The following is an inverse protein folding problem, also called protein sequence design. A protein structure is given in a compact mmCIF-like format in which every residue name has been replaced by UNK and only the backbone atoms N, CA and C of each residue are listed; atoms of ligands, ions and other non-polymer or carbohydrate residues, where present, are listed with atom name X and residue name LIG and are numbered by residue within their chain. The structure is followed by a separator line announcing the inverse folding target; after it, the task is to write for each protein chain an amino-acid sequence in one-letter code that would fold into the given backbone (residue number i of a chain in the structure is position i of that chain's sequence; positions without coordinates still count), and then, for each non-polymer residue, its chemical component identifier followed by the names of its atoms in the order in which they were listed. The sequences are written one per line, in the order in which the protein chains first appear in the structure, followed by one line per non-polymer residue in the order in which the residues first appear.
data_IF_528439630807
#
_entry.id   IF_528439630807
#
_cell.length_a   1.000
_cell.length_b   1.000
_cell.length_c   1.000
_cell.angle_alpha   90.00
_cell.angle_beta   90.00
_cell.angle_gamma   90.00
#
_symmetry.space_group_name_H-M   'P 1'
#
loop_
_entity.id
_entity.type
_entity.pdbx_description
1 polymer ?
#
# COMPACT_ATOMS: atom_id res chain seq x y z
N UNK A 1 -12.84 12.73 34.56
CA UNK A 1 -11.55 12.44 35.86
C UNK A 1 -10.54 12.00 35.19
N UNK A 2 -9.15 12.50 35.70
CA UNK A 2 -7.94 12.40 35.00
C UNK A 2 -7.55 11.07 34.69
N UNK A 3 -6.63 10.76 33.65
CA UNK A 3 -5.69 10.10 32.50
C UNK A 3 -5.24 9.40 33.93
N UNK A 4 -5.18 7.98 34.37
CA UNK A 4 -4.84 7.28 34.57
C UNK A 4 -3.73 5.82 33.35
N UNK A 5 -2.86 6.28 33.20
CA UNK A 5 -1.20 5.90 32.40
C UNK A 5 -1.61 4.41 32.32
N UNK A 6 -2.76 3.30 31.64
CA UNK A 6 -2.73 2.04 31.06
C UNK A 6 -1.63 1.81 29.80
N UNK A 7 -0.86 0.67 30.39
CA UNK A 7 0.60 0.50 29.74
C UNK A 7 -0.34 0.08 28.06
N UNK A 8 0.32 1.67 27.18
CA UNK A 8 0.58 0.68 26.03
C UNK A 8 1.20 0.00 25.58
N UNK A 9 0.55 -1.20 25.48
CA UNK A 9 1.32 -2.26 24.54
C UNK A 9 1.60 -1.89 23.19
N UNK A 10 2.20 -2.15 22.79
CA UNK A 10 3.35 -1.54 21.77
C UNK A 10 2.52 -2.33 21.08
N UNK A 11 1.55 -1.43 20.00
CA UNK A 11 0.99 -1.96 18.96
C UNK A 11 2.46 -2.81 17.78
N UNK A 12 2.60 -4.08 17.41
CA UNK A 12 3.47 -4.53 16.83
C UNK A 12 3.52 -3.92 15.41
N UNK A 13 4.51 -3.00 15.00
CA UNK A 13 4.66 -2.48 13.90
C UNK A 13 5.02 -3.41 12.91
N UNK A 14 3.62 -3.15 11.63
CA UNK A 14 3.29 -4.17 10.82
C UNK A 14 5.01 -4.07 10.04
N UNK A 15 5.37 -5.01 9.69
CA UNK A 15 6.93 -4.72 9.20
C UNK A 15 7.39 -3.67 8.67
N UNK A 16 8.44 -3.00 8.76
CA UNK A 16 8.86 -1.85 7.69
C UNK A 16 9.47 -2.39 6.69
N UNK A 17 9.82 -3.95 6.34
CA UNK A 17 10.35 -4.50 5.29
C UNK A 17 9.08 -5.36 4.56
N UNK A 18 7.36 -4.89 4.95
CA UNK A 18 6.31 -5.33 4.10
C UNK A 18 6.50 -4.72 2.48
N UNK A 19 6.64 -5.91 1.39
CA UNK A 19 6.96 -5.50 0.06
C UNK A 19 5.48 -4.94 -0.25
N UNK A 20 4.38 -5.07 0.40
CA UNK A 20 3.22 -4.40 0.00
C UNK A 20 3.05 -3.08 0.13
N UNK A 21 4.20 -2.27 0.65
CA UNK A 21 4.17 -1.05 1.05
C UNK A 21 4.72 -0.19 0.24
N UNK A 22 5.91 -1.04 -1.06
CA UNK A 22 6.29 -0.44 -1.77
C UNK A 22 5.97 -0.19 -3.44
N UNK A 23 5.21 0.98 -3.26
CA UNK A 23 4.77 1.58 -4.99
C UNK A 23 5.77 2.77 -5.14
N UNK A 24 6.81 2.41 -6.41
CA UNK A 24 7.02 2.79 -7.15
C UNK A 24 7.99 3.92 -7.26
N UNK A 25 9.13 4.14 -6.34
CA UNK A 25 10.15 4.73 -7.36
C UNK A 25 10.48 6.13 -7.05
N UNK A 26 10.14 6.90 -5.83
CA UNK A 26 10.99 8.16 -5.75
C UNK A 26 11.99 7.84 -5.26
N UNK A 27 13.20 7.62 -5.63
CA UNK A 27 14.88 7.70 -5.32
C UNK A 27 15.20 8.61 -4.48
N UNK A 28 14.23 9.99 -4.20
CA UNK A 28 14.40 11.44 -3.63
C UNK A 28 13.73 11.29 -2.68
N UNK A 29 13.67 10.97 -1.64
CA UNK A 29 12.14 11.62 -0.64
C UNK A 29 12.79 13.07 -0.55
N UNK A 30 11.75 13.92 -0.31
CA UNK A 30 12.20 15.12 0.10
C UNK A 30 12.09 15.07 1.94
N UNK A 31 13.59 15.61 2.37
CA UNK A 31 14.02 15.67 3.94
C UNK A 31 13.17 16.33 4.60
N UNK A 32 12.35 17.32 3.74
CA UNK A 32 11.45 18.33 4.66
C UNK A 32 10.23 17.65 4.94
N UNK A 33 9.95 17.67 6.32
CA UNK A 33 8.41 17.11 6.54
C UNK A 33 7.42 17.86 6.09
N UNK A 34 6.10 16.85 6.27
CA UNK A 34 5.08 17.71 5.90
C UNK A 34 4.82 18.77 6.91
N UNK A 35 4.49 20.00 6.44
CA UNK A 35 3.78 21.25 7.19
C UNK A 35 2.76 20.66 8.13
N UNK A 36 2.36 21.17 9.33
CA UNK A 36 0.87 21.48 9.85
C UNK A 36 -0.02 22.06 8.85
N UNK A 37 -0.09 22.99 7.79
CA UNK A 37 -0.82 23.89 7.01
C UNK A 37 -1.30 22.56 5.68
N UNK A 38 -0.71 21.53 6.00
CA UNK A 38 -0.69 20.66 4.31
C UNK A 38 -1.31 18.91 5.46
N UNK A 39 -1.44 19.43 6.88
CA UNK A 39 -1.93 18.19 7.22
C UNK A 39 -3.03 17.32 6.80
N UNK A 40 -3.35 15.79 7.10
CA UNK A 40 -4.30 15.05 6.90
C UNK A 40 -5.47 16.12 7.55
N UNK A 41 -5.44 16.49 8.55
CA UNK A 41 -6.72 17.16 9.27
C UNK A 41 -7.03 18.34 8.76
N UNK A 42 -6.44 19.45 7.73
CA UNK A 42 -6.79 20.26 7.04
C UNK A 42 -7.92 19.90 5.35
N UNK A 43 -7.02 18.57 5.38
CA UNK A 43 -7.54 18.00 3.79
C UNK A 43 -8.81 17.47 4.78
N UNK A 44 -8.98 16.36 5.43
CA UNK A 44 -10.43 15.84 6.15
C UNK A 44 -11.57 16.90 6.62
N UNK A 45 -10.96 17.99 7.31
CA UNK A 45 -11.91 19.38 7.46
C UNK A 45 -12.29 20.62 6.04
N UNK A 46 -11.63 19.72 4.99
CA UNK A 46 -11.94 20.20 3.37
C UNK A 46 -11.48 21.91 3.81
N UNK A 47 -11.06 22.49 4.17
CA UNK A 47 -9.96 23.63 4.53
C UNK A 47 -8.89 23.55 3.54
N UNK A 48 -8.58 23.02 2.69
CA UNK A 48 -7.90 23.50 1.50
C UNK A 48 -8.88 23.53 0.16
N UNK A 49 -8.17 24.58 -0.78
CA UNK A 49 -8.45 24.26 -1.85
C UNK A 49 -7.61 23.28 -2.86
N UNK A 50 -8.70 23.16 -4.17
CA UNK A 50 -8.02 22.70 -4.86
C UNK A 50 -6.61 22.86 -5.84
N UNK A 51 -5.63 21.58 -5.60
CA UNK A 51 -5.67 20.07 -5.78
C UNK A 51 -5.29 19.72 -4.39
N UNK A 52 -5.93 20.15 -3.21
CA UNK A 52 -5.53 19.36 -1.68
C UNK A 52 -6.92 19.48 -1.23
N UNK A 53 -8.02 19.19 -1.89
CA UNK A 53 -9.02 19.54 -1.21
C UNK A 53 -9.64 17.82 -0.62
N UNK A 54 -10.63 17.45 0.18
CA UNK A 54 -10.93 16.04 0.22
C UNK A 54 -11.48 15.68 -0.74
N UNK A 55 -12.23 16.63 -1.72
CA UNK A 55 -12.38 15.71 -2.78
C UNK A 55 -11.48 15.24 -3.59
N UNK A 56 -10.36 15.60 -3.96
CA UNK A 56 -9.20 15.48 -4.74
C UNK A 56 -8.59 14.26 -3.83
N UNK A 57 -7.99 14.61 -2.40
CA UNK A 57 -7.82 13.05 -2.02
C UNK A 57 -8.77 12.01 -2.21
N UNK A 58 -9.61 11.93 -2.03
CA UNK A 58 -10.74 10.89 -2.43
C UNK A 58 -10.24 10.27 -3.78
N UNK A 59 -10.28 10.99 -4.38
CA UNK A 59 -10.18 10.55 -5.90
C UNK A 59 -8.90 10.24 -6.07
N UNK A 60 -7.53 10.92 -5.31
CA UNK A 60 -6.27 10.09 -5.60
C UNK A 60 -6.31 8.66 -4.74
N UNK A 61 -7.14 8.33 -3.79
CA UNK A 61 -7.44 7.21 -2.86
C UNK A 61 -8.10 6.11 -3.96
N UNK A 62 -8.92 6.61 -4.63
CA UNK A 62 -10.29 5.80 -5.61
C UNK A 62 -8.86 5.42 -7.00
N UNK A 63 -8.33 6.32 -7.77
CA UNK A 63 -7.52 6.18 -9.07
C UNK A 63 -6.14 5.40 -8.33
N UNK A 64 -5.06 5.77 -7.23
CA UNK A 64 -3.64 5.09 -7.44
C UNK A 64 -3.81 4.25 -6.26
N UNK A 65 -4.37 4.60 -5.27
CA UNK A 65 -3.95 3.40 -4.01
C UNK A 65 -5.13 2.34 -4.11
N UNK A 66 -6.66 3.11 -4.67
CA UNK A 66 -7.63 1.62 -4.34
C UNK A 66 -8.16 1.58 -2.80
N UNK A 67 -8.07 2.73 -2.17
CA UNK A 67 -8.04 2.37 -0.87
C UNK A 67 -9.08 3.64 -0.32
N UNK A 68 -10.54 3.90 -1.45
CA UNK A 68 -11.47 5.14 -0.88
C UNK A 68 -11.88 4.32 -0.10
N UNK A 69 -12.32 3.12 0.49
CA UNK A 69 -13.42 2.89 1.47
C UNK A 69 -12.84 2.92 2.53
N UNK A 70 -11.44 3.06 3.35
CA UNK A 70 -10.85 3.73 4.48
C UNK A 70 -11.74 5.10 5.16
N UNK A 71 -11.11 6.11 3.48
CA UNK A 71 -11.55 7.50 3.59
C UNK A 71 -12.89 7.93 3.99
N UNK A 72 -13.82 6.78 3.22
CA UNK A 72 -15.78 6.60 3.73
C UNK A 72 -15.68 6.35 5.35
N UNK A 73 -15.18 5.60 5.63
CA UNK A 73 -15.46 4.89 6.87
C UNK A 73 -14.87 5.98 7.99
N UNK A 74 -13.83 6.48 7.80
CA UNK A 74 -13.19 7.74 8.60
C UNK A 74 -14.04 8.57 9.11
N UNK A 75 -14.49 8.76 7.72
CA UNK A 75 -15.89 10.34 7.63
C UNK A 75 -17.14 9.84 8.17
N UNK A 76 -17.38 8.72 7.85
CA UNK A 76 -18.58 8.42 8.81
C UNK A 76 -18.85 8.33 10.26
N UNK A 77 -17.62 7.55 10.80
CA UNK A 77 -16.93 6.75 12.07
C UNK A 77 -17.40 8.81 12.75
N UNK A 78 -16.52 9.67 11.82
CA UNK A 78 -16.65 10.62 12.96
C UNK A 78 -17.76 11.62 12.92
N UNK A 79 -18.69 11.15 12.29
CA UNK A 79 -20.30 12.18 12.14
C UNK A 79 -21.00 10.96 12.92
N UNK A 80 -20.81 9.86 12.71
CA UNK A 80 -21.35 8.45 14.06
C UNK A 80 -21.37 8.49 15.45
N UNK A 81 -19.69 9.12 15.74
CA UNK A 81 -19.36 9.60 16.66
C UNK A 81 -20.36 10.46 17.71
N UNK A 82 -20.24 11.61 16.11
CA UNK A 82 -20.77 13.12 16.87
C UNK A 82 -22.19 13.17 17.03
N UNK A 83 -23.17 11.93 16.11
CA UNK A 83 -24.86 12.20 16.45
C UNK A 83 -24.75 10.94 17.49
N UNK A 84 -24.23 10.19 18.24
CA UNK A 84 -23.91 9.28 19.15
C UNK A 84 -24.07 9.99 20.18
N UNK A 85 -23.15 11.65 20.60
CA UNK A 85 -22.66 12.36 21.37
C UNK A 85 -24.36 12.94 21.44
N UNK A 86 -24.83 13.19 20.83
CA UNK A 86 -25.75 14.24 20.42
C UNK A 86 -27.18 13.48 21.35
N UNK A 87 -26.84 12.10 21.34
CA UNK A 87 -28.32 11.80 21.80
C UNK A 87 -28.31 11.70 22.99
N UNK A 88 -29.74 11.84 23.78
CA UNK A 88 -29.85 11.62 24.69
C UNK A 88 -29.41 10.77 25.96
N UNK A 89 -29.17 11.44 27.51
CA UNK A 89 -28.28 10.22 28.41
C UNK A 89 -28.86 9.12 28.80
N UNK A 90 -30.13 8.88 28.22
CA UNK A 90 -31.58 7.96 28.16
C UNK A 90 -30.95 6.56 26.96
N UNK A 91 -30.96 6.85 25.92
CA UNK A 91 -30.62 6.28 24.86
C UNK A 91 -29.23 5.80 24.85
N UNK A 92 -27.74 6.69 25.35
CA UNK A 92 -26.57 7.01 25.09
C UNK A 92 -26.36 5.40 26.46
N UNK A 93 -27.05 5.68 27.88
CA UNK A 93 -26.94 4.68 28.66
C UNK A 93 -27.44 3.36 28.32
N UNK A 94 -28.35 2.78 27.43
CA UNK A 94 -28.62 1.32 26.65
C UNK A 94 -27.18 0.63 25.90
N UNK A 95 -26.63 2.08 25.57
CA UNK A 95 -25.50 0.93 24.49
C UNK A 95 -24.01 0.94 25.65
N UNK A 96 -23.94 -0.53 25.84
CA UNK A 96 -22.76 -0.56 26.99
C UNK A 96 -21.10 -0.16 26.43
N UNK A 97 -20.64 -0.02 27.32
CA UNK A 97 -19.38 0.43 26.57
C UNK A 97 -18.34 -0.69 26.77
N UNK A 98 -18.11 -1.77 25.96
CA UNK A 98 -17.31 -3.01 25.63
C UNK A 98 -16.57 -2.97 24.57
N UNK A 99 -14.94 -3.78 24.87
CA UNK A 99 -13.83 -3.15 24.24
C UNK A 99 -13.55 -4.72 23.38
N UNK A 100 -13.97 -4.78 22.22
CA UNK A 100 -13.56 -5.73 21.16
C UNK A 100 -12.71 -7.23 21.12
N UNK A 101 -11.84 -6.13 21.45
CA UNK A 101 -10.56 -7.46 22.28
C UNK A 101 -10.73 -8.34 22.94
N UNK A 102 -11.43 -8.13 24.17
CA UNK A 102 -11.95 -8.73 25.28
C UNK A 102 -13.34 -9.49 24.86
N UNK A 103 -14.02 -9.17 24.35
CA UNK A 103 -15.30 -9.97 23.46
C UNK A 103 -14.75 -11.18 23.03
N UNK A 104 -14.02 -10.77 21.94
CA UNK A 104 -12.78 -11.78 21.50
C UNK A 104 -12.21 -12.77 21.72
N UNK A 105 -11.38 -12.47 23.10
CA UNK A 105 -10.84 -13.25 23.90
C UNK A 105 -12.16 -14.29 24.64
N UNK A 106 -13.33 -13.88 25.15
CA UNK A 106 -14.23 -14.78 25.87
C UNK A 106 -15.38 -15.13 24.67
N UNK A 107 -15.20 -14.94 23.62
CA UNK A 107 -15.87 -16.02 22.54
C UNK A 107 -14.79 -16.93 22.16
N UNK A 108 -13.28 -16.55 22.22
CA UNK A 108 -12.10 -17.92 21.40
C UNK A 108 -12.55 -18.86 22.86
N UNK A 109 -12.59 -18.31 24.25
CA UNK A 109 -12.35 -19.32 25.45
C UNK A 109 -13.75 -20.15 25.35
N UNK A 110 -14.73 -19.43 25.42
CA UNK A 110 -16.03 -20.48 25.42
C UNK A 110 -16.06 -21.08 23.70
N UNK A 111 -15.47 -21.06 22.78
CA UNK A 111 -15.32 -22.27 21.50
C UNK A 111 -14.00 -23.16 21.79
N UNK A 112 -13.28 -22.93 22.51
CA UNK A 112 -12.00 -23.86 22.76
C UNK A 112 -12.81 -24.83 24.21
N UNK A 113 -13.82 -24.29 25.32
CA UNK A 113 -14.33 -25.38 26.00
C UNK A 113 -14.91 -25.76 25.19
N UNK A 114 -15.98 -25.94 24.44
CA UNK A 114 -16.92 -26.57 23.71
C UNK A 114 -16.33 -28.03 22.48
N UNK A 115 -14.97 -26.86 22.03
CA UNK A 115 -14.01 -28.29 21.48
C UNK A 115 -13.73 -29.14 22.20
N UNK A 116 -13.40 -28.66 23.64
CA UNK A 116 -12.68 -30.03 24.97
C UNK A 116 -13.94 -31.05 25.34
N UNK A 117 -14.87 -29.97 25.01
CA UNK A 117 -16.16 -31.39 25.69
C UNK A 117 -16.47 -31.99 24.49
N UNK A 118 -17.08 -31.29 23.12
CA UNK A 118 -17.03 -32.35 22.17
C UNK A 118 -15.68 -33.50 21.82
N UNK A 119 -14.60 -32.99 22.09
CA UNK A 119 -13.69 -33.76 22.29
C UNK A 119 -13.77 -35.40 23.07
N UNK A 120 -14.09 -34.31 24.17
CA UNK A 120 -14.57 -35.85 25.44
C UNK A 120 -15.45 -36.66 25.51
N UNK A 121 -16.50 -35.88 24.52
CA UNK A 121 -17.72 -37.04 24.36
C UNK A 121 -17.40 -37.99 22.96
N UNK A 122 -16.63 -37.04 22.07
CA UNK A 122 -16.11 -38.20 21.06
C UNK A 122 -15.07 -39.25 21.48
N UNK A 123 -14.03 -39.27 22.39
CA UNK A 123 -13.64 -40.43 23.05
C UNK A 123 -14.25 -40.90 24.00
N UNK A 124 -15.42 -40.53 24.86
CA UNK A 124 -16.11 -41.24 25.40
C UNK A 124 -16.72 -42.53 24.39
N UNK A 125 -17.34 -42.07 22.86
CA UNK A 125 -18.28 -42.56 21.92
C UNK A 125 -17.23 -43.47 21.68
N UNK A 126 -15.73 -43.04 21.25
CA UNK A 126 -14.70 -44.49 20.80
C UNK A 126 -14.58 -45.26 21.73
N UNK A 127 -14.79 -45.53 22.61
CA UNK A 127 -14.66 -46.22 23.52
C UNK A 127 -15.21 -47.82 23.62
N UNK A 128 -16.76 -47.72 22.85
CA UNK A 128 -17.79 -48.58 22.32
C UNK A 128 -16.90 -49.94 21.42
N UNK A 129 -15.66 -49.46 20.69
CA UNK A 129 -15.19 -50.63 20.25
C UNK A 129 -13.77 -50.78 20.40
N UNK A 130 -13.88 -51.76 21.50
CA UNK A 130 -12.38 -52.74 22.01
C UNK A 130 -12.17 -53.74 20.56
N UNK A 131 -10.95 -53.77 19.77
CA UNK A 131 -10.67 -54.42 18.87
C UNK A 131 -11.38 -55.25 19.41
N UNK A 132 -11.74 -56.58 18.77
CA UNK A 132 -11.98 -58.11 18.80
C UNK A 132 -10.48 -58.74 19.16
N UNK A 133 -9.67 -58.82 20.07
CA UNK A 133 -8.58 -59.87 19.87
C UNK A 133 -8.52 -60.55 18.61
N UNK A 134 -7.61 -60.13 17.89
CA UNK A 134 -6.99 -61.04 16.55
C UNK A 134 -7.02 -62.75 17.02
N UNK A 135 -7.19 -63.47 16.11
CA UNK A 135 -6.58 -65.12 16.67
C UNK A 135 -5.29 -64.71 15.84
N UNK A 136 -4.74 -65.21 17.24
CA UNK A 136 -3.29 -65.25 17.32
C UNK A 136 -2.37 -66.73 16.06
N UNK A 137 -2.64 -66.46 14.97
CA UNK A 137 -1.45 -67.05 13.79
C UNK A 137 -0.66 -65.99 13.01
N UNK A 138 0.38 -66.63 12.20
CA UNK A 138 1.51 -66.38 12.07
C UNK A 138 0.81 -65.40 10.51
N UNK A 139 0.64 -63.87 10.51
CA UNK A 139 0.29 -63.64 9.73
C UNK A 139 1.36 -63.81 8.05
N UNK A 140 0.18 -63.78 7.02
CA UNK A 140 1.06 -64.59 5.67
C UNK A 140 2.12 -63.72 5.40
N UNK A 141 1.93 -63.00 5.60
CA UNK A 141 3.29 -61.67 5.13
C UNK A 141 4.31 -61.97 6.07
N UNK A 142 4.40 -62.50 6.94
CA UNK A 142 5.81 -62.85 7.47
C UNK A 142 6.42 -63.94 6.70
N UNK A 143 5.86 -64.72 5.84
CA UNK A 143 6.91 -65.58 4.95
C UNK A 143 7.36 -65.28 4.47
N UNK A 144 6.96 -63.34 3.97
CA UNK A 144 7.79 -62.70 2.39
C UNK A 144 9.04 -62.13 3.10
N UNK A 145 10.09 -63.19 2.82
CA UNK A 145 11.86 -62.55 2.57
C UNK A 145 12.18 -61.50 1.69
N UNK A 146 11.83 -60.59 2.19
CA UNK A 146 12.25 -59.30 2.07
C UNK A 146 13.85 -58.72 1.45
N UNK A 147 14.52 -59.58 1.89
CA UNK A 147 16.25 -59.75 1.75
C UNK A 147 16.89 -60.23 0.49
N UNK A 148 15.35 -61.59 0.19
CA UNK A 148 15.67 -62.32 -1.38
C UNK A 148 15.03 -61.17 -2.34
N UNK A 149 14.76 -60.17 -2.26
CA UNK A 149 14.16 -59.06 -3.48
C UNK A 149 14.64 -58.15 -3.23
N UNK A 150 15.53 -57.67 -1.83
CA UNK A 150 16.88 -56.83 -1.88
C UNK A 150 18.16 -57.03 -2.43
N UNK A 151 18.15 -58.49 -3.03
CA UNK A 151 19.81 -59.16 -3.41
C UNK A 151 19.82 -58.88 -5.14
N UNK A 152 18.19 -58.08 -5.89
CA UNK A 152 18.48 -57.89 -7.25
C UNK A 152 18.71 -57.01 -7.76
N UNK A 153 18.38 -55.56 -6.67
CA UNK A 153 18.73 -53.98 -7.03
C UNK A 153 19.81 -53.62 -6.30
N UNK A 154 20.47 -53.04 -7.99
CA UNK A 154 21.45 -51.86 -7.84
C UNK A 154 20.65 -50.82 -6.89
N UNK A 155 21.86 -50.36 -6.06
CA UNK A 155 21.58 -49.68 -5.24
C UNK A 155 21.19 -48.35 -5.31
N UNK A 156 19.85 -48.02 -5.12
CA UNK A 156 19.61 -46.90 -5.74
C UNK A 156 19.55 -45.42 -4.60
N UNK A 157 20.62 -45.36 -4.36
CA UNK A 157 20.93 -43.84 -3.40
C UNK A 157 19.51 -42.59 -3.49
N UNK A 158 18.97 -42.70 -2.24
CA UNK A 158 17.88 -41.71 -2.36
C UNK A 158 18.61 -41.02 -1.18
N UNK A 159 19.40 -39.98 -1.69
CA UNK A 159 20.04 -38.73 -0.55
C UNK A 159 18.24 -38.20 -0.38
N UNK A 160 17.97 -37.46 0.84
CA UNK A 160 17.29 -36.07 0.81
C UNK A 160 16.19 -36.36 1.76
N UNK A 161 16.61 -36.36 2.99
CA UNK A 161 15.30 -35.91 4.35
C UNK A 161 14.54 -34.35 3.93
N UNK A 162 13.80 -34.42 3.89
CA UNK A 162 12.75 -33.42 4.72
C UNK A 162 11.24 -33.52 3.86
N UNK A 163 10.14 -33.94 4.34
CA UNK A 163 9.16 -33.89 3.69
C UNK A 163 8.53 -32.53 4.77
N UNK A 164 8.52 -30.98 4.36
CA UNK A 164 7.69 -29.73 4.49
C UNK A 164 7.90 -29.58 2.90
N UNK A 165 6.95 -29.41 1.92
CA UNK A 165 6.57 -28.47 0.85
C UNK A 165 5.66 -29.30 0.00
N UNK A 166 4.64 -29.58 -0.32
CA UNK A 166 3.57 -30.98 -0.78
C UNK A 166 3.62 -29.42 -2.18
N UNK A 167 4.40 -29.28 -2.97
CA UNK A 167 4.74 -28.68 -4.10
C UNK A 167 5.25 -29.91 -4.92
N UNK A 168 4.37 -30.78 -5.77
CA UNK A 168 5.20 -32.01 -6.60
C UNK A 168 6.04 -31.42 -7.15
N UNK A 169 7.22 -32.03 -7.76
CA UNK A 169 8.53 -32.07 -8.09
C UNK A 169 8.37 -31.39 -9.77
N UNK A 170 9.18 -30.77 -10.14
CA UNK A 170 8.71 -29.95 -11.83
C UNK A 170 8.59 -30.87 -12.76
N UNK A 171 9.54 -32.53 -12.33
CA UNK A 171 9.43 -33.49 -13.46
C UNK A 171 7.68 -34.20 -13.01
N UNK A 172 7.35 -34.47 -12.09
CA UNK A 172 6.20 -34.86 -11.90
C UNK A 172 5.08 -34.23 -12.51
N UNK A 173 5.48 -32.69 -12.31
CA UNK A 173 4.41 -31.86 -13.18
C UNK A 173 4.37 -31.82 -14.52
N UNK A 174 6.00 -32.11 -15.44
CA UNK A 174 5.73 -32.74 -16.98
C UNK A 174 5.39 -33.67 -17.41
N UNK A 175 4.90 -34.65 -16.27
CA UNK A 175 4.54 -36.04 -16.73
C UNK A 175 2.87 -35.82 -16.37
N UNK A 176 2.33 -34.99 -15.83
CA UNK A 176 0.92 -34.94 -15.22
C UNK A 176 0.18 -33.25 -14.91
N UNK A 177 0.52 -32.95 -15.95
CA UNK A 177 0.30 -31.16 -15.96
C UNK A 177 -1.33 -30.78 -15.37
N UNK A 178 -2.26 -31.25 -15.73
CA UNK A 178 -3.76 -31.81 -15.11
C UNK A 178 -4.01 -31.84 -13.52
N UNK A 179 -2.83 -32.27 -12.56
CA UNK A 179 -2.66 -32.40 -11.06
C UNK A 179 -2.63 -31.04 -10.03
N UNK A 180 -1.38 -30.12 -11.53
CA UNK A 180 -1.44 -28.44 -10.84
C UNK A 180 -2.71 -28.06 -10.58
N UNK A 181 -4.02 -28.13 -12.11
CA UNK A 181 -4.58 -27.54 -12.89
C UNK A 181 -5.78 -27.79 -11.66
N UNK A 182 -6.19 -29.04 -11.63
CA UNK A 182 -6.96 -29.51 -10.11
C UNK A 182 -6.60 -29.65 -8.56
N UNK A 183 -5.51 -28.95 -9.10
CA UNK A 183 -5.28 -28.45 -7.17
C UNK A 183 -5.64 -27.08 -7.03
N UNK A 184 -5.64 -26.11 -8.28
CA UNK A 184 -5.54 -24.41 -8.23
C UNK A 184 -7.45 -24.46 -8.62
N UNK A 185 -8.07 -26.08 -9.20
CA UNK A 185 -9.20 -25.36 -9.03
C UNK A 185 -10.01 -26.16 -7.48
N UNK A 186 -9.63 -26.96 -7.56
CA UNK A 186 -10.23 -27.84 -6.20
C UNK A 186 -9.97 -26.72 -4.55
N UNK A 187 -8.33 -25.55 -5.13
CA UNK A 187 -8.47 -24.59 -3.84
C UNK A 187 -9.40 -23.37 -3.88
N UNK A 188 -10.16 -23.15 -5.47
CA UNK A 188 -10.93 -22.34 -6.14
C UNK A 188 -12.32 -22.25 -5.09
N UNK A 189 -12.63 -23.89 -5.51
CA UNK A 189 -13.74 -24.29 -4.97
C UNK A 189 -14.21 -24.19 -3.50
N UNK A 190 -12.99 -24.53 -2.85
CA UNK A 190 -12.71 -24.44 -1.05
C UNK A 190 -12.82 -22.94 -1.02
N UNK A 191 -11.99 -22.07 -1.21
CA UNK A 191 -12.29 -20.78 -1.08
C UNK A 191 -13.49 -20.38 -1.60
N UNK A 192 -14.57 -20.61 -2.28
CA UNK A 192 -15.68 -20.15 -2.72
C UNK A 192 -17.30 -20.86 -1.59
N UNK A 193 -16.23 -21.89 -1.06
CA UNK A 193 -17.74 -22.81 -0.37
C UNK A 193 -17.37 -21.64 1.53
N UNK A 194 -15.85 -21.83 1.40
CA UNK A 194 -15.16 -20.50 2.67
C UNK A 194 -15.99 -19.50 2.70
N UNK A 195 -15.83 -18.51 1.43
CA UNK A 195 -16.66 -17.44 1.36
C UNK A 195 -18.45 -17.44 1.55
N UNK A 196 -18.85 -18.25 1.26
CA UNK A 196 -20.48 -18.29 1.19
C UNK A 196 -20.23 -18.93 2.21
N UNK A 197 -19.71 -19.99 3.06
CA UNK A 197 -19.72 -19.99 4.54
C UNK A 197 -20.09 -18.82 5.78
N UNK A 198 -18.90 -18.25 5.23
CA UNK A 198 -18.97 -16.84 6.20
C UNK A 198 -19.88 -16.14 5.62
N UNK A 199 -20.64 -15.67 4.54
CA UNK A 199 -21.97 -15.06 4.22
C UNK A 199 -22.69 -15.18 4.67
N UNK A 200 -22.92 -16.57 4.64
CA UNK A 200 -24.34 -17.10 5.47
C UNK A 200 -23.84 -17.31 7.00
N UNK A 201 -22.78 -16.91 8.18
CA UNK A 201 -22.36 -16.94 9.26
C UNK A 201 -22.66 -14.86 9.33
N UNK A 202 -22.47 -14.35 8.37
CA UNK A 202 -22.74 -12.69 8.82
C UNK A 202 -24.14 -12.76 8.60
N UNK A 203 -24.90 -12.80 7.25
CA UNK A 203 -26.68 -12.69 7.35
C UNK A 203 -27.41 -13.24 9.31
N UNK A 204 -26.52 -14.32 9.28
CA UNK A 204 -27.15 -14.73 10.84
C UNK A 204 -26.74 -13.09 11.96
N UNK A 205 -25.84 -13.30 11.94
CA UNK A 205 -24.67 -12.12 12.41
C UNK A 205 -25.93 -10.96 12.24
N UNK A 206 -26.24 -10.30 11.08
CA UNK A 206 -26.74 -9.08 10.64
C UNK A 206 -28.84 -9.15 11.18
N UNK A 207 -28.85 -10.21 10.74
CA UNK A 207 -30.53 -11.10 11.45
C UNK A 207 -30.27 -10.70 13.15
N UNK A 208 -29.56 -10.73 13.62
CA UNK A 208 -29.28 -10.72 15.03
C UNK A 208 -29.02 -9.30 15.36
N UNK A 209 -28.07 -8.79 14.65
CA UNK A 209 -28.71 -7.69 14.84
C UNK A 209 -29.47 -6.34 14.70
N UNK A 210 -30.66 -6.91 14.24
CA UNK A 210 -32.15 -6.35 13.77
C UNK A 210 -33.03 -6.33 14.87
N UNK A 211 -32.44 -7.17 15.75
CA UNK A 211 -33.57 -7.78 16.96
C UNK A 211 -33.62 -6.82 18.47
N UNK A 212 -32.81 -6.04 18.01
CA UNK A 212 -32.60 -5.23 19.38
C UNK A 212 -33.20 -3.69 19.48
N UNK A 213 -33.92 -2.62 20.43
CA UNK A 213 -33.99 -1.35 20.37
C UNK A 213 -32.66 -0.89 20.90
N UNK A 214 -31.72 -1.06 20.31
CA UNK A 214 -30.68 0.11 20.20
C UNK A 214 -30.25 1.21 19.39
N UNK A 215 -29.92 2.56 20.15
CA UNK A 215 -29.54 3.46 19.17
C UNK A 215 -28.66 3.67 17.96
N UNK A 216 -28.98 4.31 16.92
CA UNK A 216 -28.78 4.10 16.08
C UNK A 216 -28.21 3.04 15.25
N UNK A 217 -28.55 2.03 15.54
CA UNK A 217 -28.99 0.17 15.21
C UNK A 217 -28.82 0.23 13.67
N UNK A 218 -30.16 0.71 12.88
CA UNK A 218 -30.38 0.71 11.25
C UNK A 218 -28.72 1.28 10.66
N UNK A 219 -28.18 2.31 11.12
CA UNK A 219 -27.03 2.49 10.61
C UNK A 219 -25.68 1.95 10.81
N UNK A 220 -25.59 1.50 11.96
CA UNK A 220 -24.73 0.36 11.72
C UNK A 220 -24.95 -0.66 10.92
N UNK A 221 -26.00 -1.43 11.36
CA UNK A 221 -26.81 -2.81 10.59
C UNK A 221 -26.08 -2.39 8.61
N UNK A 222 -26.26 -1.17 8.43
CA UNK A 222 -26.22 -0.84 6.87
C UNK A 222 -24.51 -0.54 6.91
N UNK A 223 -24.04 -0.10 7.76
CA UNK A 223 -22.65 0.29 7.60
C UNK A 223 -21.82 -1.40 7.77
N UNK A 224 -22.45 -2.16 8.62
CA UNK A 224 -21.70 -3.51 8.82
C UNK A 224 -22.12 -3.95 7.12
N UNK A 225 -22.98 -4.33 6.36
CA UNK A 225 -23.18 -4.64 5.28
C UNK A 225 -22.54 -3.83 3.78
N UNK A 226 -21.95 -2.70 4.01
CA UNK A 226 -21.34 -2.10 3.57
C UNK A 226 -19.57 -2.01 3.56
N UNK A 227 -19.20 -2.10 4.88
CA UNK A 227 -17.93 -2.13 4.94
C UNK A 227 -17.32 -3.20 5.59
N UNK A 228 -17.88 -3.89 5.90
CA UNK A 228 -17.80 -5.05 6.84
C UNK A 228 -18.01 -6.72 6.39
N UNK A 229 -18.69 -6.66 5.28
CA UNK A 229 -18.70 -7.87 4.38
C UNK A 229 -17.76 -7.76 3.29
N UNK A 230 -17.79 -9.20 3.14
CA UNK A 230 -16.47 -9.22 2.21
C UNK A 230 -16.77 -9.72 1.30
N UNK A 231 -18.35 -9.62 0.48
CA UNK A 231 -19.16 -9.51 -0.99
C UNK A 231 -18.76 -7.66 -0.76
N UNK A 232 -19.17 -7.00 -0.43
CA UNK A 232 -18.97 -5.41 -0.95
C UNK A 232 -17.84 -5.45 -1.35
N UNK A 233 -18.24 -4.46 -2.49
CA UNK A 233 -17.01 -3.62 -3.06
C UNK A 233 -16.25 -2.79 -2.47
N UNK A 234 -16.81 -2.20 -1.54
CA UNK A 234 -16.02 -1.78 -0.68
C UNK A 234 -15.91 -2.38 0.85
N UNK A 235 -15.64 -3.51 0.79
CA UNK A 235 -14.77 -4.15 1.60
C UNK A 235 -13.91 -3.49 2.62
N UNK A 236 -13.63 -3.12 3.59
CA UNK A 236 -12.65 -3.23 4.79
C UNK A 236 -11.39 -4.38 4.73
N UNK A 237 -10.78 -3.97 4.59
CA UNK A 237 -9.61 -5.42 5.04
C UNK A 237 -9.19 -5.04 6.61
N UNK A 238 -8.98 -5.56 7.45
CA UNK A 238 -8.52 -5.16 9.16
C UNK A 238 -8.94 -6.50 9.50
N UNK A 239 -7.75 -7.14 10.33
CA UNK A 239 -7.62 -8.03 11.01
C UNK A 239 -8.74 -7.93 13.19
N UNK A 240 -9.20 -6.41 12.87
CA UNK A 240 -9.84 -6.21 13.93
C UNK A 240 -11.79 -6.16 13.50
N UNK A 241 -12.44 -6.64 12.59
CA UNK A 241 -13.26 -6.50 11.65
C UNK A 241 -14.31 -8.08 12.60
N UNK A 242 -13.54 -8.95 12.78
CA UNK A 242 -14.26 -10.15 13.65
C UNK A 242 -15.01 -10.09 14.99
N UNK A 243 -13.91 -9.27 15.48
CA UNK A 243 -14.05 -8.72 16.75
C UNK A 243 -15.04 -7.37 17.05
N UNK A 244 -14.87 -6.75 16.29
CA UNK A 244 -15.67 -5.82 16.17
C UNK A 244 -17.31 -6.56 15.92
N UNK A 245 -17.43 -6.92 14.60
CA UNK A 245 -18.90 -8.09 14.51
C UNK A 245 -19.50 -8.48 16.04
N UNK A 246 -19.11 -9.07 16.54
CA UNK A 246 -18.91 -9.56 17.52
C UNK A 246 -19.80 -8.59 18.89
N UNK A 247 -18.83 -7.23 19.19
CA UNK A 247 -19.22 -6.50 19.96
C UNK A 247 -20.52 -6.08 19.49
N UNK A 248 -20.61 -5.42 17.73
CA UNK A 248 -21.59 -4.63 17.58
C UNK A 248 -22.77 -6.00 18.14
N UNK A 249 -23.17 -7.20 18.11
CA UNK A 249 -24.15 -7.82 18.50
C UNK A 249 -25.01 -7.56 19.71
N UNK A 250 -24.25 -6.73 20.86
CA UNK A 250 -24.40 -6.47 22.10
C UNK A 250 -24.45 -4.37 21.71
N UNK A 251 -24.01 -4.13 21.53
CA UNK A 251 -24.14 -2.41 21.57
C UNK A 251 -23.59 -2.31 20.20
N UNK A 252 -23.85 -0.88 20.55
CA UNK A 252 -23.55 -0.11 19.21
C UNK A 252 -23.05 1.69 19.83
N UNK A 253 -22.25 1.45 21.10
CA UNK A 253 -21.48 2.27 21.45
C UNK A 253 -20.10 2.43 20.74
N UNK A 254 -19.65 3.97 20.26
CA UNK A 254 -19.04 4.20 19.25
C UNK A 254 -17.38 3.78 19.59
N UNK A 255 -17.16 3.37 20.68
CA UNK A 255 -15.64 2.89 21.51
C UNK A 255 -15.45 1.15 20.73
N UNK A 256 -16.45 0.52 20.15
CA UNK A 256 -16.17 -0.54 19.31
C UNK A 256 -15.31 -0.32 18.29
N UNK A 257 -16.09 0.72 17.86
CA UNK A 257 -15.21 0.94 16.42
C UNK A 257 -13.40 1.75 16.40
N UNK A 258 -13.42 1.81 17.57
CA UNK A 258 -12.19 2.79 18.15
C UNK A 258 -10.78 2.14 17.38
N UNK A 259 -10.59 1.00 17.74
CA UNK A 259 -9.54 -0.06 17.37
C UNK A 259 -9.06 -0.09 15.71
N UNK A 260 -10.48 -0.09 14.87
CA UNK A 260 -10.38 -0.17 13.39
C UNK A 260 -10.16 1.25 12.63
N UNK A 261 -10.66 2.67 13.31
CA UNK A 261 -10.83 3.66 13.14
C UNK A 261 -9.36 4.12 12.95
N UNK A 262 -8.76 3.84 14.80
CA UNK A 262 -7.29 3.80 14.94
C UNK A 262 -6.30 3.79 13.52
N UNK A 263 -6.79 2.01 13.29
CA UNK A 263 -5.66 1.46 12.12
C UNK A 263 -6.41 2.50 10.60
N UNK A 264 -7.02 2.42 10.46
CA UNK A 264 -7.49 3.25 9.29
C UNK A 264 -7.26 4.51 8.82
N UNK A 265 -7.14 5.14 10.18
CA UNK A 265 -6.29 6.65 10.52
C UNK A 265 -4.99 6.97 10.36
N UNK A 266 -4.32 5.51 11.04
CA UNK A 266 -2.88 5.83 10.78
C UNK A 266 -2.13 5.60 9.63
N UNK A 267 -3.35 5.01 9.05
CA UNK A 267 -2.77 4.72 7.61
C UNK A 267 -3.10 5.41 6.20
N UNK A 268 -3.93 6.30 6.63
CA UNK A 268 -4.29 7.65 6.04
C UNK A 268 -3.47 8.82 6.25
N UNK A 269 -2.74 8.71 7.56
CA UNK A 269 -2.14 9.66 8.01
C UNK A 269 -0.58 9.21 7.58
N UNK A 270 -0.16 8.02 7.55
CA UNK A 270 1.18 7.83 7.98
C UNK A 270 1.49 7.52 5.91
N UNK A 271 1.00 6.43 5.39
CA UNK A 271 1.26 6.16 4.48
C UNK A 271 0.43 6.95 3.11
N UNK A 272 -1.18 7.06 2.80
CA UNK A 272 -1.85 7.48 2.08
C UNK A 272 -1.70 9.21 1.77
N UNK A 273 -1.45 10.08 3.34
CA UNK A 273 -1.78 11.79 3.21
C UNK A 273 -0.09 12.03 2.91
N UNK A 274 1.01 10.94 2.46
CA UNK A 274 2.30 11.65 2.31
C UNK A 274 2.49 11.34 0.80
N UNK A 275 2.00 10.81 0.46
CA UNK A 275 1.75 9.76 -0.56
C UNK A 275 1.06 10.99 -1.68
N UNK A 276 -0.31 11.33 -1.31
CA UNK A 276 -1.01 12.35 -1.94
C UNK A 276 -0.46 13.94 -1.91
N UNK A 277 -0.11 14.06 -0.91
CA UNK A 277 1.12 15.36 -0.80
C UNK A 277 2.17 15.66 -2.31
N UNK A 278 2.75 13.93 -2.05
CA UNK A 278 3.86 13.86 -3.10
C UNK A 278 3.48 13.96 -4.56
N UNK A 279 2.14 13.81 -4.67
CA UNK A 279 1.33 13.57 -6.07
C UNK A 279 1.15 14.63 -6.53
N UNK A 280 0.28 15.54 -5.32
CA UNK A 280 0.29 17.08 -5.52
C UNK A 280 1.14 17.99 -6.68
N UNK A 281 2.22 17.52 -5.61
CA UNK A 281 3.55 18.16 -6.04
C UNK A 281 4.35 17.95 -7.14
N UNK A 282 3.47 17.00 -7.72
CA UNK A 282 4.62 16.91 -9.22
C UNK A 282 4.16 17.95 -9.85
N UNK A 283 5.45 18.40 -10.58
CA UNK A 283 5.12 19.53 -11.42
C UNK A 283 5.06 19.47 -13.31
N UNK A 284 4.89 18.08 -13.26
CA UNK A 284 5.16 17.30 -14.80
C UNK A 284 4.51 16.31 -14.56
N UNK A 285 3.70 16.42 -16.09
CA UNK A 285 3.07 14.75 -16.52
C UNK A 285 3.65 13.84 -16.88
N UNK A 286 3.26 12.54 -17.19
CA UNK A 286 4.24 11.24 -18.16
C UNK A 286 5.26 11.43 -19.19
N UNK A 287 3.93 12.36 -20.06
CA UNK A 287 4.89 12.57 -21.63
C UNK A 287 5.93 13.58 -21.79
N UNK A 288 5.21 15.02 -21.19
CA UNK A 288 6.46 15.27 -20.91
C UNK A 288 7.47 15.56 -20.24
N UNK A 289 7.22 14.88 -18.53
CA UNK A 289 8.43 14.21 -18.33
C UNK A 289 9.51 13.13 -18.88
N UNK A 290 8.66 12.37 -19.54
CA UNK A 290 9.55 11.62 -20.48
C UNK A 290 10.29 12.80 -21.44
N UNK A 291 9.65 13.12 -22.53
CA UNK A 291 10.10 14.17 -23.28
C UNK A 291 11.37 14.93 -22.49
N UNK A 292 11.26 15.71 -21.80
CA UNK A 292 12.47 16.02 -20.69
C UNK A 292 13.23 15.85 -20.10
N UNK A 293 13.18 14.05 -19.72
CA UNK A 293 14.34 13.08 -19.37
C UNK A 293 15.01 12.41 -20.79
N UNK A 294 14.39 12.37 -21.97
CA UNK A 294 15.24 11.72 -22.90
C UNK A 294 16.44 13.56 -23.03
N UNK A 295 15.88 14.69 -22.76
CA UNK A 295 16.83 15.72 -22.98
C UNK A 295 17.60 15.59 -22.12
N UNK A 296 17.74 15.18 -20.99
CA UNK A 296 18.48 15.36 -19.71
C UNK A 296 19.11 14.47 -19.79
N UNK A 297 18.81 13.15 -20.39
CA UNK A 297 19.80 11.95 -20.39
C UNK A 297 20.82 12.16 -22.04
N UNK A 298 20.19 12.85 -22.73
CA UNK A 298 21.06 13.35 -24.42
C UNK A 298 22.30 14.31 -23.80
N UNK A 299 21.87 15.49 -22.87
CA UNK A 299 22.71 16.09 -22.33
C UNK A 299 24.05 15.81 -21.60
N UNK A 300 23.42 14.57 -20.69
CA UNK A 300 24.14 13.37 -20.25
C UNK A 300 25.24 12.60 -21.17
N UNK A 301 24.68 11.96 -21.31
CA UNK A 301 25.28 10.52 -22.75
C UNK A 301 26.51 11.43 -23.99
N UNK A 302 25.69 12.23 -24.36
CA UNK A 302 25.75 13.18 -25.71
C UNK A 302 26.45 14.28 -25.48
N UNK A 303 26.40 15.48 -24.48
CA UNK A 303 27.10 16.35 -23.66
C UNK A 303 28.08 16.37 -23.18
N UNK A 304 28.03 15.40 -22.32
CA UNK A 304 28.80 15.04 -20.80
C UNK A 304 29.71 13.60 -21.35
N UNK A 305 29.40 12.87 -21.05
CA UNK A 305 30.06 11.55 -21.82
C UNK A 305 30.95 11.47 -22.81
N UNK A 306 30.54 11.94 -24.10
CA UNK A 306 30.75 12.21 -25.12
C UNK A 306 31.94 12.93 -25.67
N UNK A 307 31.64 14.33 -25.48
CA UNK A 307 32.38 15.06 -25.96
C UNK A 307 33.51 15.26 -24.47
N UNK A 308 33.09 14.90 -23.46
CA UNK A 308 34.53 14.21 -22.40
C UNK A 308 35.25 13.34 -22.91
N UNK A 309 34.78 12.54 -23.45
CA UNK A 309 35.71 10.83 -24.01
C UNK A 309 36.21 11.98 -25.40
N UNK A 310 35.63 12.28 -26.31
CA UNK A 310 36.28 12.99 -27.67
C UNK A 310 37.12 14.16 -26.88
N UNK A 311 37.46 14.51 -26.28
CA UNK A 311 38.63 15.61 -25.52
C UNK A 311 39.74 14.41 -25.11
N UNK A 312 39.42 13.54 -24.96
CA UNK A 312 40.65 12.74 -24.09
C UNK A 312 41.28 11.86 -25.25
N UNK A 313 40.32 11.70 -26.57
CA UNK A 313 40.83 11.08 -27.70
C UNK A 313 41.10 12.17 -28.98
N UNK A 314 40.97 13.08 -28.82
CA UNK A 314 41.68 14.33 -29.88
C UNK A 314 42.37 14.98 -29.78
N UNK A 315 43.66 14.23 -29.00
CA UNK A 315 44.80 14.84 -28.65
C UNK A 315 45.49 14.94 -30.02
N UNK A 316 45.46 15.89 -30.85
CA UNK A 316 46.88 16.42 -31.66
C UNK A 316 46.62 17.99 -31.37
N UNK A 317 47.89 18.08 -30.88
CA UNK A 317 48.86 19.58 -30.82
C UNK A 317 47.92 20.80 -29.15
N UNK A 318 48.98 20.70 -28.23
CA UNK A 318 49.34 21.77 -27.05
C UNK A 318 48.04 21.66 -26.50
N UNK A 319 46.76 21.24 -26.68
CA UNK A 319 45.60 21.36 -25.65
C UNK A 319 46.25 20.90 -24.22
N UNK A 320 45.74 21.64 -23.35
CA UNK A 320 46.07 21.33 -22.04
C UNK A 320 44.63 20.17 -21.14
N UNK A 321 45.44 19.23 -20.53
CA UNK A 321 44.65 18.26 -19.47
C UNK A 321 42.96 19.14 -19.31
N UNK A 322 42.94 20.45 -18.82
CA UNK A 322 41.91 21.05 -18.17
C UNK A 322 40.22 21.19 -19.29
N UNK A 323 41.05 21.25 -20.46
CA UNK A 323 39.94 20.93 -21.08
C UNK A 323 38.86 20.23 -21.10
N UNK A 324 39.70 18.80 -20.76
CA UNK A 324 38.54 17.73 -20.13
C UNK A 324 37.33 18.03 -19.34
N UNK A 325 37.75 19.12 -18.24
CA UNK A 325 36.99 19.63 -17.25
C UNK A 325 35.52 20.46 -18.07
N UNK A 326 35.65 20.83 -19.28
CA UNK A 326 34.43 21.48 -20.25
C UNK A 326 32.78 20.32 -20.00
N UNK A 327 33.30 18.72 -19.49
CA UNK A 327 32.31 18.56 -19.63
C UNK A 327 31.09 18.35 -18.62
N UNK A 328 32.31 18.58 -17.53
CA UNK A 328 31.53 18.54 -15.89
C UNK A 328 30.38 19.19 -15.97
N UNK A 329 30.05 20.44 -16.38
CA UNK A 329 28.86 21.16 -16.03
C UNK A 329 27.44 20.32 -16.87
N UNK A 330 28.01 19.94 -17.73
CA UNK A 330 26.74 19.06 -18.78
C UNK A 330 26.99 17.65 -18.19
N UNK A 331 27.49 16.77 -17.74
CA UNK A 331 27.31 15.61 -16.59
C UNK A 331 26.54 15.90 -15.66
N UNK A 332 26.80 17.01 -14.34
CA UNK A 332 26.30 17.62 -13.26
C UNK A 332 25.08 17.87 -14.01
N UNK A 333 24.55 18.54 -15.05
CA UNK A 333 23.08 19.06 -15.48
C UNK A 333 22.62 17.75 -15.87
N UNK A 334 23.28 16.87 -16.40
CA UNK A 334 21.97 15.99 -16.80
C UNK A 334 22.08 15.03 -15.64
N UNK A 335 22.71 14.67 -14.87
CA UNK A 335 22.21 13.39 -13.65
C UNK A 335 21.15 14.71 -12.50
N UNK A 336 21.78 15.83 -12.54
CA UNK A 336 21.07 16.35 -11.70
C UNK A 336 19.25 16.32 -12.13
N UNK A 337 18.88 16.82 -13.41
CA UNK A 337 17.55 16.75 -14.23
C UNK A 337 17.09 15.37 -14.23
N UNK A 338 18.14 14.45 -14.61
CA UNK A 338 17.32 13.06 -14.71
C UNK A 338 16.92 12.64 -13.69
N UNK A 339 17.35 12.85 -12.70
CA UNK A 339 16.48 12.34 -10.93
C UNK A 339 15.98 13.73 -10.51
N UNK A 340 15.69 14.79 -10.78
CA UNK A 340 14.55 15.64 -10.66
C UNK A 340 12.82 15.21 -11.26
N UNK A 341 13.49 15.07 -12.85
CA UNK A 341 12.49 14.18 -13.72
C UNK A 341 11.99 13.62 -13.21
N UNK A 342 12.77 12.25 -12.67
CA UNK A 342 12.30 11.17 -12.10
C UNK A 342 11.50 11.58 -10.88
N UNK A 343 11.62 12.20 -10.13
CA UNK A 343 10.74 12.52 -8.92
C UNK A 343 9.34 13.72 -9.42
N UNK A 344 9.41 13.44 -10.87
CA UNK A 344 8.15 14.25 -11.20
C UNK A 344 8.13 15.88 -11.02
N UNK A 345 9.20 16.19 -10.64
CA UNK A 345 9.72 17.68 -10.61
C UNK A 345 10.81 18.36 -11.65
N UNK A 346 10.26 19.03 -12.64
CA UNK A 346 10.77 19.56 -13.80
C UNK A 346 11.52 20.95 -13.37
N UNK A 347 12.91 21.30 -13.28
CA UNK A 347 13.39 22.59 -12.63
C UNK A 347 13.25 23.69 -13.33
N UNK A 348 12.91 23.58 -14.96
CA UNK A 348 12.32 24.50 -15.64
C UNK A 348 11.04 24.89 -14.98
N UNK A 349 10.06 24.05 -15.32
CA UNK A 349 8.17 24.38 -15.12
C UNK A 349 8.78 24.86 -13.76
N UNK A 350 9.88 24.16 -12.41
CA UNK A 350 9.88 25.24 -11.13
C UNK A 350 10.25 26.69 -11.64
N UNK A 351 11.14 26.59 -12.51
CA UNK A 351 11.60 28.18 -12.06
C UNK A 351 10.60 29.53 -12.82
N UNK A 352 9.50 28.82 -14.07
CA UNK A 352 8.61 29.49 -14.22
C UNK A 352 7.38 29.43 -13.99
N UNK A 353 7.75 29.45 -12.49
CA UNK A 353 6.23 28.53 -11.86
C UNK A 353 4.97 28.09 -12.09
N UNK A 354 5.18 27.05 -13.19
CA UNK A 354 4.44 26.69 -13.88
C UNK A 354 4.06 24.95 -13.72
N UNK A 355 3.36 24.76 -13.79
CA UNK A 355 2.58 23.09 -13.83
C UNK A 355 1.98 23.33 -15.09
N UNK A 356 2.60 21.35 -15.52
CA UNK A 356 1.40 21.25 -16.60
C UNK A 356 0.35 20.42 -15.94
N UNK A 357 -0.70 20.50 -16.61
CA UNK A 357 -2.13 20.44 -16.40
C UNK A 357 -2.38 19.20 -16.61
N UNK A 358 -3.35 18.29 -16.19
CA UNK A 358 -3.52 17.29 -16.85
C UNK A 358 -4.75 17.36 -18.41
N UNK A 359 -4.73 16.31 -18.87
CA UNK A 359 -5.78 16.55 -19.91
C UNK A 359 -7.62 16.72 -19.99
N UNK A 360 -7.74 15.52 -18.61
CA UNK A 360 -9.38 16.03 -18.08
C UNK A 360 -9.16 16.60 -16.75
N UNK A 361 -8.32 17.71 -16.39
CA UNK A 361 -8.58 19.03 -15.56
C UNK A 361 -8.56 20.47 -16.11
N UNK A 362 -9.63 20.69 -15.31
CA UNK A 362 -10.09 22.30 -15.79
C UNK A 362 -9.27 22.98 -15.94
N UNK A 363 -8.91 24.08 -16.80
CA UNK A 363 -8.16 25.13 -16.62
C UNK A 363 -8.70 26.41 -15.21
N UNK A 364 -7.73 26.63 -14.38
CA UNK A 364 -8.14 27.68 -13.34
C UNK A 364 -9.04 28.96 -14.10
N UNK A 365 -10.00 28.98 -13.72
CA UNK A 365 -10.49 30.27 -14.32
C UNK A 365 -9.74 31.32 -13.71
N UNK A 366 -9.23 32.10 -14.06
CA UNK A 366 -8.67 33.49 -13.42
C UNK A 366 -9.65 34.21 -12.58
N UNK A 367 -9.30 34.47 -10.98
CA UNK A 367 -9.85 35.40 -10.34
C UNK A 367 -10.15 36.62 -11.03
N UNK A 368 -11.46 37.12 -11.01
CA UNK A 368 -12.16 38.38 -11.51
C UNK A 368 -11.58 39.29 -12.41
N UNK A 369 -11.08 39.29 -13.42
CA UNK A 369 -10.52 40.67 -14.60
C UNK A 369 -12.17 40.62 -15.21
N UNK A 370 -12.97 41.11 -15.18
CA UNK A 370 -14.08 41.43 -15.52
C UNK A 370 -14.29 41.84 -16.73
N UNK A 371 -13.34 41.48 -17.92
CA UNK A 371 -13.39 41.39 -19.41
C UNK A 371 -13.66 40.41 -20.13
N UNK A 372 -14.97 40.41 -20.96
CA UNK A 372 -15.15 39.88 -21.84
C UNK A 372 -15.16 38.13 -22.58
N UNK A 373 -16.23 37.70 -22.64
CA UNK A 373 -16.81 36.33 -23.02
C UNK A 373 -16.46 36.34 -24.54
N UNK A 374 -14.99 35.32 -24.72
CA UNK A 374 -15.01 35.19 -26.22
C UNK A 374 -14.87 33.59 -26.09
N UNK A 375 -16.02 32.89 -27.03
CA UNK A 375 -16.22 31.57 -27.22
C UNK A 375 -14.65 30.94 -27.59
N UNK A 376 -14.47 29.79 -27.62
CA UNK A 376 -13.29 29.00 -27.81
C UNK A 376 -12.85 28.06 -27.12
N UNK A 377 -13.47 26.97 -27.14
CA UNK A 377 -12.49 25.92 -25.71
C UNK A 377 -11.37 25.93 -26.65
N UNK A 378 -9.86 25.70 -25.91
CA UNK A 378 -8.61 25.45 -26.28
C UNK A 378 -9.04 24.20 -26.13
N UNK A 379 -8.72 22.86 -27.13
CA UNK A 379 -9.01 21.40 -27.03
C UNK A 379 -7.39 21.11 -26.01
N UNK A 380 -7.09 21.04 -24.88
CA UNK A 380 -6.14 20.85 -23.59
C UNK A 380 -5.06 20.43 -24.72
N UNK A 381 -4.02 20.79 -24.83
CA UNK A 381 -2.15 20.25 -25.68
C UNK A 381 -1.72 19.71 -24.71
N UNK A 382 -0.32 18.93 -25.57
CA UNK A 382 0.11 18.11 -24.45
C UNK A 382 1.31 19.42 -23.91
N UNK A 383 1.44 20.79 -24.17
CA UNK A 383 2.01 21.72 -23.71
C UNK A 383 1.74 22.71 -22.82
N UNK A 384 0.46 22.52 -22.39
CA UNK A 384 -0.23 23.34 -21.80
C UNK A 384 -0.15 23.51 -20.23
N UNK A 385 0.41 24.66 -19.68
CA UNK A 385 1.20 25.17 -18.35
C UNK A 385 0.30 25.81 -17.98
N UNK A 386 -0.40 25.83 -16.24
CA UNK A 386 -0.62 26.73 -15.29
C UNK A 386 0.67 27.71 -14.45
N UNK A 387 0.21 29.01 -14.71
CA UNK A 387 1.75 30.05 -14.29
C UNK A 387 1.29 30.29 -12.64
N UNK A 388 2.15 29.85 -12.00
CA UNK A 388 1.65 30.77 -10.59
C UNK A 388 0.37 29.66 -9.98
N UNK A 389 0.36 28.36 -10.09
CA UNK A 389 -0.66 27.19 -9.56
C UNK A 389 -0.56 27.37 -8.28
N UNK A 390 -1.06 26.86 -7.25
CA UNK A 390 -0.72 26.58 -5.83
C UNK A 390 0.30 26.32 -5.26
N UNK A 391 1.30 25.76 -5.56
CA UNK A 391 2.42 25.58 -4.93
C UNK A 391 3.46 26.55 -5.07
N UNK A 392 3.24 27.46 -5.99
CA UNK A 392 4.19 28.72 -6.38
C UNK A 392 3.80 29.56 -5.86
N UNK A 393 2.58 29.71 -4.82
CA UNK A 393 2.35 30.54 -4.09
C UNK A 393 1.98 30.32 -2.27
N UNK A 394 2.00 28.69 -2.18
CA UNK A 394 2.52 28.27 -1.19
C UNK A 394 4.13 27.78 -0.32
N UNK A 395 4.43 28.86 0.56
CA UNK A 395 6.12 28.47 0.75
C UNK A 395 6.39 27.21 1.05
N UNK A 396 5.71 26.54 1.85
CA UNK A 396 6.40 25.16 2.14
C UNK A 396 6.41 23.98 1.38
N UNK A 397 5.31 24.60 -0.08
CA UNK A 397 5.06 23.77 -0.74
C UNK A 397 6.59 23.54 -1.94
N UNK A 398 6.70 24.58 -2.31
CA UNK A 398 7.65 25.23 -2.93
C UNK A 398 9.16 24.84 -1.71
N UNK A 399 8.94 24.59 -0.87
CA UNK A 399 10.62 24.62 0.17
C UNK A 399 10.27 22.55 -0.29
N UNK A 400 9.43 21.76 0.07
CA UNK A 400 9.48 20.44 -0.20
C UNK A 400 10.16 20.14 -1.85
N UNK A 401 9.66 21.00 -3.04
CA UNK A 401 10.26 20.39 -4.40
C UNK A 401 11.26 21.14 -4.17
N UNK A 402 11.69 22.33 -3.67
CA UNK A 402 13.53 22.62 -3.60
C UNK A 402 14.07 21.87 -2.68
N UNK A 403 13.64 21.02 -1.94
CA UNK A 403 14.51 20.09 -1.22
C UNK A 403 15.02 18.64 -1.72
N UNK A 404 14.12 18.64 -2.84
CA UNK A 404 14.17 17.46 -3.78
C UNK A 404 15.46 17.77 -5.09
N UNK A 405 15.37 18.99 -5.60
CA UNK A 405 16.34 19.50 -6.45
C UNK A 405 17.38 19.47 -5.87
N UNK A 406 17.60 20.46 -4.49
CA UNK A 406 18.61 20.22 -4.02
C UNK A 406 19.57 18.85 -3.67
N UNK A 407 18.27 18.15 -3.46
CA UNK A 407 19.07 16.37 -3.44
C UNK A 407 19.77 16.31 -4.70
N UNK A 408 18.88 16.39 -5.44
CA UNK A 408 19.70 15.70 -6.95
C UNK A 408 20.90 16.51 -7.38
N UNK A 409 21.07 17.51 -7.19
CA UNK A 409 21.96 18.68 -7.35
C UNK A 409 23.32 18.27 -6.68
N UNK A 410 22.90 17.60 -5.13
CA UNK A 410 23.98 16.67 -4.71
C UNK A 410 24.51 15.50 -5.34
N UNK A 411 23.40 14.50 -5.96
CA UNK A 411 23.92 13.21 -6.51
C UNK A 411 24.41 13.54 -8.02
N UNK A 412 24.28 14.81 -8.29
CA UNK A 412 24.76 15.34 -9.64
C UNK A 412 26.20 15.64 -9.50
N UNK A 413 26.45 16.69 -8.17
CA UNK A 413 27.78 16.77 -7.95
C UNK A 413 28.70 15.29 -7.85
N UNK A 414 28.18 14.66 -7.16
CA UNK A 414 28.47 12.88 -6.87
C UNK A 414 28.80 12.54 -8.20
N UNK A 415 28.33 12.85 -8.95
CA UNK A 415 28.17 11.78 -10.44
C UNK A 415 29.30 12.89 -11.09
N UNK A 416 29.31 14.13 -10.80
CA UNK A 416 30.53 15.03 -11.78
C UNK A 416 31.73 14.59 -11.48
N UNK A 417 31.71 14.37 -9.69
CA UNK A 417 33.21 14.25 -9.26
C UNK A 417 33.65 12.72 -9.59
N UNK A 418 33.07 11.74 -9.98
CA UNK A 418 32.92 10.69 -10.04
C UNK A 418 34.30 10.48 -11.64
N UNK A 419 32.74 11.07 -12.52
CA UNK A 419 33.08 11.72 -13.96
C UNK A 419 34.77 12.36 -14.15
N UNK A 420 34.96 13.25 -13.15
CA UNK A 420 36.15 14.17 -13.35
C UNK A 420 37.50 12.93 -13.47
N UNK A 421 37.27 12.39 -11.62
CA UNK A 421 37.92 11.31 -11.94
C UNK A 421 38.41 10.39 -12.98
N UNK A 422 37.79 9.99 -13.47
CA UNK A 422 37.96 8.94 -14.65
C UNK A 422 39.07 9.69 -15.90
N UNK A 423 38.18 11.37 -16.22
CA UNK A 423 38.23 11.79 -17.84
C UNK A 423 39.72 12.25 -17.05
N UNK A 424 40.35 12.53 -15.87
CA UNK A 424 41.52 13.02 -15.24
C UNK A 424 42.80 12.00 -15.64
N UNK A 425 42.23 10.70 -14.94
CA UNK A 425 43.03 9.37 -15.02
C UNK A 425 43.32 8.57 -15.88
N UNK A 426 42.67 8.84 -16.88
CA UNK A 426 42.89 8.26 -18.10
C UNK A 426 43.89 9.09 -18.77
N UNK A 427 45.43 7.88 -19.36
CA UNK A 427 46.30 8.42 -20.02
C UNK A 427 46.32 9.35 -21.24
N UNK A 428 47.32 10.18 -21.25
CA UNK A 428 47.49 11.21 -22.68
C UNK A 428 47.86 10.17 -23.75
N UNK A 429 47.42 9.87 -24.24
CA UNK A 429 48.10 8.55 -25.94
C UNK A 429 49.27 9.57 -25.53
N UNK A 430 50.48 8.96 -26.37
CA UNK A 430 51.64 9.58 -26.45
C UNK A 430 51.64 9.27 -27.97
#
# INVERSE_FOLDING_TARGET
MPFTSSKVRRVPHPNPASPARQLTLTFLRSSVPIPLSLSLEHVLSDSLCHPLSLSDFNAFLAREERAQENLAFVLWFREYERRFLDLPEEWRGKAEMIEPSEEWERHMRRKAEDRREKESERSLSVSVYAPTPLPEGEAPWEEIDLGALEAGREEVVFLGERAMDNMPDAETLAIAPWIAEEGEEKDRQRMREIIQGAEEELEKTVQLLLRDDLPLREEIVRVVLHFLTLSSPHALSSAHIPALLLTLRRTTHPHSFRQLYAELLSYLQLDAHPRFIRAALVNTRAPFRAAMWCIALGLYLGGGLAIGLALVFCQQGELNRAWRLTSLPLVWAGISSSLCLWNGICPLAFSTRSRQLALWEPMPMPADSGHRRTRGRPHPGFMEFVRDDWWAGHPEAREMQWAVMIAAGRWGVLGMLIWAGVVLALPTGR
#
